data_IF_526330244902
#
_entry.id   IF_526330244902
#
_cell.length_a   1.000
_cell.length_b   1.000
_cell.length_c   1.000
_cell.angle_alpha   90.00
_cell.angle_beta   90.00
_cell.angle_gamma   90.00
#
_symmetry.space_group_name_H-M   'P 1'
#
loop_
_entity.id
_entity.type
_entity.pdbx_description
1 polymer ?
#
# COMPACT_ATOMS: atom_id res chain seq x y z
N UNK A 1 19.14 14.81 17.02
CA UNK A 1 17.87 15.32 16.42
C UNK A 1 17.69 14.53 14.91
N UNK A 2 16.21 14.10 14.49
CA UNK A 2 16.50 13.27 13.59
C UNK A 2 15.78 14.22 12.52
N UNK A 3 16.20 13.93 11.21
CA UNK A 3 15.31 14.68 9.80
C UNK A 3 14.49 13.75 9.46
N UNK A 4 13.68 14.73 8.56
CA UNK A 4 12.17 14.15 7.85
C UNK A 4 13.01 13.00 7.04
N UNK A 5 13.77 12.33 7.00
CA UNK A 5 14.12 10.85 5.95
C UNK A 5 14.02 10.03 7.05
N UNK A 6 14.17 10.27 8.55
CA UNK A 6 14.33 9.41 9.30
C UNK A 6 12.79 8.64 9.85
N UNK A 7 11.55 9.33 9.37
CA UNK A 7 10.41 8.84 9.63
C UNK A 7 9.02 8.53 8.30
N UNK A 8 10.18 8.05 7.38
CA UNK A 8 10.12 7.78 6.47
C UNK A 8 9.05 6.31 6.80
N UNK A 9 7.79 6.40 6.03
CA UNK A 9 6.90 4.94 5.86
C UNK A 9 7.72 4.37 5.06
N UNK A 10 7.53 2.86 5.86
CA UNK A 10 8.17 1.70 5.40
C UNK A 10 7.11 1.05 4.77
N UNK A 11 6.67 0.73 3.24
CA UNK A 11 5.56 -0.17 3.29
C UNK A 11 5.77 -1.38 1.99
N UNK A 12 4.96 -2.23 2.48
CA UNK A 12 5.25 -3.23 1.23
C UNK A 12 4.41 -3.54 0.31
N UNK A 13 4.85 -3.80 -0.77
CA UNK A 13 3.25 -3.59 -2.40
C UNK A 13 2.78 -5.22 -2.31
N UNK A 14 1.99 -4.82 -2.89
CA UNK A 14 1.00 -6.12 -2.27
C UNK A 14 -0.12 -6.33 -3.80
N UNK A 15 0.53 -7.24 -4.35
CA UNK A 15 -0.91 -7.39 -5.47
C UNK A 15 -1.35 -9.26 -5.89
N UNK A 16 -2.39 -8.72 -6.55
CA UNK A 16 -3.34 -10.16 -7.15
C UNK A 16 -3.06 -10.05 -8.60
N UNK A 17 -2.09 -11.00 -9.11
CA UNK A 17 -2.23 -12.03 -10.48
C UNK A 17 -3.50 -12.54 -10.79
N UNK A 18 -4.15 -12.03 -11.27
CA UNK A 18 -5.03 -12.74 -11.75
C UNK A 18 -5.22 -13.55 -13.40
N UNK A 19 -4.29 -12.59 -13.99
CA UNK A 19 -3.71 -13.87 -15.33
C UNK A 19 -2.21 -14.55 -15.31
N UNK A 20 -1.90 -14.34 -14.53
CA UNK A 20 -1.22 -15.81 -14.55
C UNK A 20 0.42 -14.90 -15.22
N UNK A 21 0.62 -13.59 -15.58
CA UNK A 21 1.64 -13.15 -16.26
C UNK A 21 2.37 -12.08 -15.42
N UNK A 22 3.02 -11.40 -16.38
CA UNK A 22 4.04 -10.49 -15.39
C UNK A 22 3.50 -8.99 -15.29
N UNK A 23 2.29 -9.25 -15.34
CA UNK A 23 1.38 -7.77 -15.14
C UNK A 23 1.44 -7.29 -14.03
N UNK A 24 1.11 -8.14 -13.37
CA UNK A 24 1.14 -8.18 -12.17
C UNK A 24 2.69 -7.08 -11.23
N UNK A 25 4.16 -7.83 -11.90
CA UNK A 25 5.17 -7.44 -11.45
C UNK A 25 5.30 -6.38 -11.92
N UNK A 26 4.52 -5.82 -13.20
CA UNK A 26 4.73 -4.46 -13.25
C UNK A 26 3.87 -3.37 -13.23
N UNK A 27 2.68 -3.71 -13.14
CA UNK A 27 2.33 -2.86 -12.26
C UNK A 27 2.52 -2.41 -10.95
N UNK A 28 3.17 -3.45 -10.10
CA UNK A 28 4.02 -3.01 -8.90
C UNK A 28 5.29 -2.35 -9.04
N UNK A 29 5.78 -1.87 -10.29
CA UNK A 29 6.84 -1.59 -10.41
C UNK A 29 6.29 -0.30 -10.51
N UNK A 30 5.56 0.50 -11.14
CA UNK A 30 5.03 1.84 -11.59
C UNK A 30 4.46 2.01 -9.69
N UNK A 31 3.51 1.05 -9.10
CA UNK A 31 2.86 1.30 -8.11
C UNK A 31 4.19 2.18 -6.98
N UNK A 32 4.98 1.18 -7.03
CA UNK A 32 6.90 1.45 -6.09
C UNK A 32 6.95 2.83 -6.83
N UNK A 33 7.26 3.50 -8.15
CA UNK A 33 7.45 4.55 -8.20
C UNK A 33 6.16 5.79 -7.50
N UNK A 34 5.47 5.60 -7.33
CA UNK A 34 3.86 6.28 -7.20
C UNK A 34 4.46 6.94 -5.58
N UNK A 35 4.62 5.26 -4.49
CA UNK A 35 5.09 5.16 -3.28
C UNK A 35 6.67 6.09 -2.82
N UNK A 36 7.26 6.18 -3.81
CA UNK A 36 8.48 6.65 -3.90
C UNK A 36 8.33 8.27 -3.83
N UNK A 37 7.21 8.63 -4.80
CA UNK A 37 6.87 10.06 -5.08
C UNK A 37 6.46 10.31 -3.83
N UNK A 38 5.70 9.35 -2.84
CA UNK A 38 4.69 10.28 -2.00
C UNK A 38 5.70 10.26 -0.63
N UNK A 39 6.74 9.65 -0.72
CA UNK A 39 7.95 10.04 0.37
C UNK A 39 7.89 8.39 1.12
N UNK A 40 7.27 7.53 0.48
CA UNK A 40 7.25 5.63 1.41
C UNK A 40 8.57 5.03 1.00
N UNK A 41 9.10 4.16 1.40
CA UNK A 41 9.91 3.23 1.13
C UNK A 41 9.31 2.07 1.02
N UNK A 42 10.06 1.40 -0.15
CA UNK A 42 9.36 0.25 -0.15
C UNK A 42 10.11 -0.76 0.16
N UNK A 43 9.81 -1.90 1.33
CA UNK A 43 10.73 -2.54 1.48
C UNK A 43 10.59 -4.20 1.49
N UNK A 44 9.54 -3.92 0.10
CA UNK A 44 9.29 -5.30 0.01
C UNK A 44 7.93 -5.55 -0.70
N UNK A 45 7.59 -6.57 -1.45
CA UNK A 45 6.62 -6.84 -2.54
C UNK A 45 5.88 -8.17 -2.17
N UNK A 46 4.57 -8.44 -2.48
CA UNK A 46 4.21 -9.85 -2.23
C UNK A 46 3.18 -9.81 -3.37
N UNK A 47 3.27 -10.95 -4.20
CA UNK A 47 2.15 -11.21 -5.22
C UNK A 47 1.53 -12.58 -5.05
N UNK A 48 0.26 -12.67 -5.13
CA UNK A 48 -0.79 -13.83 -5.22
C UNK A 48 -0.95 -14.22 -6.57
N UNK A 49 -0.77 -15.53 -6.76
CA UNK A 49 -1.34 -15.43 -8.15
C UNK A 49 -2.90 -16.13 -7.65
N UNK A 50 -3.90 -15.75 -8.28
CA UNK A 50 -5.57 -16.17 -7.95
C UNK A 50 -6.54 -15.94 -9.38
N UNK A 51 -7.64 -16.49 -9.42
CA UNK A 51 -8.38 -16.27 -10.31
C UNK A 51 -8.70 -15.14 -10.26
N UNK A 52 -9.38 -14.39 -9.01
CA UNK A 52 -10.08 -13.53 -8.59
C UNK A 52 -9.56 -13.00 -7.52
N UNK A 53 -9.56 -11.58 -7.14
CA UNK A 53 -9.28 -11.19 -5.57
C UNK A 53 -10.05 -11.99 -4.30
N UNK A 54 -9.78 -11.81 -2.98
CA UNK A 54 -10.40 -12.20 -2.39
C UNK A 54 -11.45 -11.32 -1.94
N UNK A 55 -12.66 -11.44 -1.63
CA UNK A 55 -13.91 -10.33 -1.15
C UNK A 55 -13.76 -9.80 -0.16
N UNK A 56 -13.29 -10.54 1.15
CA UNK A 56 -12.98 -9.88 2.06
C UNK A 56 -11.64 -9.23 2.53
N UNK A 57 -10.74 -9.60 2.18
CA UNK A 57 -9.12 -9.47 2.42
C UNK A 57 -8.35 -8.80 1.06
N UNK A 58 -8.97 -9.36 0.15
CA UNK A 58 -8.03 -8.92 -1.08
C UNK A 58 -7.03 -9.75 -1.66
N UNK A 59 -6.14 -10.91 -0.39
CA UNK A 59 -5.45 -11.76 -0.78
C UNK A 59 -5.97 -13.17 0.42
N UNK A 60 -5.43 -14.44 -0.18
CA UNK A 60 -6.08 -15.12 0.52
C UNK A 60 -5.58 -15.21 2.21
N UNK A 61 -6.38 -16.35 2.82
CA UNK A 61 -5.49 -16.37 4.58
C UNK A 61 -3.71 -16.29 4.54
N UNK A 62 -3.96 -17.87 3.36
CA UNK A 62 -1.88 -18.01 3.61
C UNK A 62 -1.70 -17.06 3.20
N UNK A 63 -1.52 -15.89 1.95
CA UNK A 63 -0.59 -14.96 2.05
C UNK A 63 -0.91 -13.99 3.16
N UNK A 64 -2.13 -13.67 3.64
CA UNK A 64 -2.44 -12.96 5.09
C UNK A 64 -1.22 -12.94 5.85
N UNK A 65 -0.97 -14.66 6.19
CA UNK A 65 -0.04 -14.72 7.39
C UNK A 65 1.13 -14.27 6.65
N UNK A 66 1.89 -14.97 5.41
CA UNK A 66 3.27 -14.13 4.85
C UNK A 66 3.10 -12.90 4.81
N UNK A 67 2.05 -12.15 4.83
CA UNK A 67 2.26 -10.37 5.11
C UNK A 67 2.60 -10.11 6.18
N UNK A 68 2.18 -10.48 7.08
CA UNK A 68 2.26 -10.16 8.37
C UNK A 68 3.73 -10.67 9.21
N UNK A 69 4.39 -11.65 8.55
CA UNK A 69 5.88 -12.43 9.58
C UNK A 69 6.41 -10.88 8.01
N UNK A 70 5.97 -10.77 6.74
CA UNK A 70 6.86 -10.01 6.09
C UNK A 70 7.08 -8.24 6.52
N UNK A 71 5.75 -8.20 7.54
CA UNK A 71 5.39 -6.48 7.78
C UNK A 71 6.87 -6.54 9.20
N UNK A 72 6.80 -7.46 10.06
CA UNK A 72 7.59 -8.22 11.00
C UNK A 72 8.87 -7.62 10.87
N UNK A 73 9.26 -8.56 10.08
CA UNK A 73 10.58 -8.72 9.54
C UNK A 73 11.26 -7.20 9.11
N UNK A 74 10.36 -6.61 8.04
CA UNK A 74 10.94 -5.45 7.26
C UNK A 74 10.41 -4.04 8.34
N UNK A 75 9.78 -4.44 9.43
CA UNK A 75 9.75 -3.24 10.13
C UNK A 75 8.42 -2.43 9.17
N UNK A 76 8.19 -2.84 8.53
CA UNK A 76 6.60 -1.79 7.70
C UNK A 76 6.37 -1.50 8.53
N UNK A 77 5.97 0.01 8.19
CA UNK A 77 4.28 0.58 9.12
C UNK A 77 3.10 0.42 7.96
N UNK A 78 3.31 0.21 6.79
CA UNK A 78 2.03 -0.49 6.32
C UNK A 78 1.93 -1.04 5.35
N UNK A 79 1.09 -1.41 4.07
CA UNK A 79 1.08 -1.46 2.81
C UNK A 79 0.35 -0.78 1.98
N UNK A 80 0.25 -1.37 0.39
CA UNK A 80 -0.07 -0.31 -0.52
C UNK A 80 -0.11 -1.66 -1.51
N UNK A 81 -1.37 -1.14 -1.81
CA UNK A 81 -2.27 -2.73 -2.70
C UNK A 81 -2.72 -2.35 -4.22
N UNK A 82 -2.08 -2.96 -5.05
CA UNK A 82 -2.14 -2.54 -6.20
C UNK A 82 -3.22 -2.60 -7.05
N UNK A 83 -4.09 -2.80 -6.24
CA UNK A 83 -5.54 -2.80 -7.28
C UNK A 83 -6.85 -1.85 -6.11
N UNK A 84 -7.50 -0.75 -6.22
CA UNK A 84 -8.44 -0.43 -5.74
C UNK A 84 -9.55 -1.30 -5.14
N UNK A 85 -9.58 -1.43 -3.57
CA UNK A 85 -10.28 -1.80 -2.58
C UNK A 85 -11.28 -2.08 -2.43
N UNK A 86 -12.64 -2.78 -1.50
CA UNK A 86 -13.79 -2.12 -0.90
C UNK A 86 -13.37 -1.47 0.19
N UNK A 87 -14.62 -0.85 1.19
CA UNK A 87 -14.51 -0.36 2.18
C UNK A 87 -13.97 -1.66 3.08
N UNK A 88 -14.93 -2.90 2.67
CA UNK A 88 -14.73 -4.06 3.57
C UNK A 88 -13.65 -4.76 3.96
N UNK A 89 -13.12 -4.75 2.18
CA UNK A 89 -11.47 -4.77 2.37
C UNK A 89 -10.21 -3.98 2.72
N UNK A 90 -10.63 -2.65 2.21
CA UNK A 90 -9.49 -1.92 3.46
C UNK A 90 -9.64 -2.64 4.78
N UNK A 91 -11.06 -2.11 5.26
CA UNK A 91 -11.20 -2.15 6.63
C UNK A 91 -10.48 -3.79 7.53
N UNK A 92 -11.13 -4.48 6.78
CA UNK A 92 -10.59 -5.88 7.46
C UNK A 92 -8.57 -5.75 7.07
N UNK A 93 -8.20 -5.53 5.95
CA UNK A 93 -6.64 -6.10 6.23
C UNK A 93 -5.87 -4.78 7.40
N UNK A 94 -6.93 -3.80 7.30
CA UNK A 94 -6.04 -3.06 8.82
C UNK A 94 -6.68 -3.30 10.22
N UNK A 95 -7.57 -4.38 10.15
CA UNK A 95 -7.77 -5.28 11.56
C UNK A 95 -6.83 -6.13 11.27
N UNK A 96 -6.48 -7.37 10.28
CA UNK A 96 -5.57 -8.13 10.54
C UNK A 96 -4.76 -7.97 10.67
N UNK A 97 -3.98 -6.45 10.10
CA UNK A 97 -2.78 -6.43 10.02
C UNK A 97 -2.27 -5.59 10.57
N UNK A 98 -2.95 -5.03 11.55
CA UNK A 98 -2.54 -3.90 13.02
C UNK A 98 -1.74 -2.58 11.85
N UNK A 99 -1.94 -2.47 10.75
CA UNK A 99 -0.74 -1.40 10.23
C UNK A 99 -1.97 -1.00 8.97
N UNK A 100 -1.44 0.60 8.65
CA UNK A 100 -1.88 1.55 7.56
C UNK A 100 -1.88 0.33 6.11
N UNK A 101 -3.25 0.66 6.09
CA UNK A 101 -3.36 0.12 4.77
C UNK A 101 -3.77 0.65 3.53
N UNK A 102 -3.31 1.07 2.34
CA UNK A 102 -3.35 1.70 1.47
C UNK A 102 -3.55 1.12 0.22
N UNK A 103 -4.52 2.17 -1.08
CA UNK A 103 -4.68 0.93 -2.29
C UNK A 103 -4.42 1.74 -3.39
N UNK A 104 -4.54 1.83 -4.67
CA UNK A 104 -3.73 2.60 -5.08
C UNK A 104 -4.43 4.20 -5.25
N UNK A 105 -5.93 4.19 -5.46
CA UNK A 105 -6.41 5.25 -5.41
C UNK A 105 -6.14 6.33 -4.78
N UNK A 106 -6.04 5.73 -3.15
CA UNK A 106 -5.82 6.26 -1.93
C UNK A 106 -4.72 6.94 -1.96
N UNK A 107 -3.60 6.17 -2.90
CA UNK A 107 -2.01 6.67 -2.93
C UNK A 107 -1.66 7.63 -3.56
N UNK A 108 -2.73 7.49 -4.79
CA UNK A 108 -2.63 8.52 -5.75
C UNK A 108 -3.60 9.81 -5.11
N UNK A 109 -5.04 9.71 -4.14
CA UNK A 109 -5.04 10.79 -3.70
C UNK A 109 -4.18 11.72 -2.88
N UNK A 110 -3.84 10.51 -2.13
CA UNK A 110 -2.95 11.26 -1.31
C UNK A 110 -1.67 12.24 -1.91
N UNK A 111 -0.88 11.11 -2.79
CA UNK A 111 -0.09 12.52 -3.81
C UNK A 111 -0.88 14.10 -3.64
N UNK A 112 -1.81 14.19 -4.36
CA UNK A 112 -2.73 15.18 -4.67
C UNK A 112 -2.56 15.92 -3.13
N UNK A 113 -3.09 15.34 -2.05
CA UNK A 113 -3.36 16.06 -0.91
C UNK A 113 -2.23 17.04 -0.51
N UNK A 114 -1.23 15.87 -1.09
CA UNK A 114 0.32 16.35 -0.08
C UNK A 114 0.56 17.65 -1.01
N UNK A 115 0.45 17.67 -2.48
CA UNK A 115 0.47 18.95 -3.27
C UNK A 115 0.14 19.75 -2.36
N UNK A 116 -1.50 19.95 -2.26
CA UNK A 116 -2.37 20.82 -1.88
C UNK A 116 -1.84 21.25 -0.47
N UNK A 117 -0.90 20.73 0.36
CA UNK A 117 -0.54 20.82 1.57
C UNK A 117 -0.05 21.88 1.66
N UNK A 118 0.89 21.57 0.54
CA UNK A 118 2.23 22.29 0.93
C UNK A 118 1.95 23.89 0.53
N UNK A 119 0.74 24.36 -0.38
CA UNK A 119 0.54 25.44 -1.03
C UNK A 119 -1.25 26.06 -0.80
N UNK A 120 -1.97 25.19 -0.23
CA UNK A 120 -3.22 24.82 0.16
C UNK A 120 -3.90 24.69 1.82
N UNK A 121 -2.74 24.63 2.08
CA UNK A 121 -3.50 24.56 3.76
C UNK A 121 -3.90 26.11 4.39
N UNK A 122 -2.59 26.79 3.62
CA UNK A 122 -3.81 28.15 4.65
C UNK A 122 -5.40 28.30 3.93
N UNK A 123 -5.40 27.74 3.05
CA UNK A 123 -7.10 28.16 2.45
C UNK A 123 -8.26 27.57 2.84
N UNK A 124 -7.27 26.13 3.55
CA UNK A 124 -8.34 25.57 4.41
C UNK A 124 -8.79 25.77 5.93
N UNK A 125 -7.64 26.67 6.60
CA UNK A 125 -8.03 27.27 7.55
C UNK A 125 -9.15 28.38 7.47
N UNK A 126 -9.55 28.46 6.35
CA UNK A 126 -10.43 29.74 6.43
C UNK A 126 -12.06 29.08 7.01
#
# INVERSE_FOLDING_TARGET
MYNMDDIRERVILVGVDTEGGETAERSLDELAELAATAGAEVTGRLIQTRECVHPATYIGRGKLIELKELLWETEATGIICDDELSSTQLGNLEEELDCKVLDRTLLILDLSLSRYSSCGKNIQDQ
#
